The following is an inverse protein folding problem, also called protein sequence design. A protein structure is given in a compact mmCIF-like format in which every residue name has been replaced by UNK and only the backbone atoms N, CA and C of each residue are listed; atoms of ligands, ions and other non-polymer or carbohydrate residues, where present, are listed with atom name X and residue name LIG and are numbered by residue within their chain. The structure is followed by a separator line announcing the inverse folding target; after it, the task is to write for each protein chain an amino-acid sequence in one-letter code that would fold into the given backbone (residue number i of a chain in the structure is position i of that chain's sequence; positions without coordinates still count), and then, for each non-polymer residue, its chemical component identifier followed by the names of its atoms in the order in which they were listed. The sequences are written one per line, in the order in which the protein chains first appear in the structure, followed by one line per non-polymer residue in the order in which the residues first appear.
data_IF_634376181609
#
_entry.id   IF_634376181609
#
_cell.length_a   1.000
_cell.length_b   1.000
_cell.length_c   1.000
_cell.angle_alpha   90.00
_cell.angle_beta   90.00
_cell.angle_gamma   90.00
#
_symmetry.space_group_name_H-M   'P 1'
#
loop_
_entity.id
_entity.type
_entity.pdbx_description
1 polymer ?
#
# COMPACT_ATOMS: atom_id res chain seq x y z
N UNK A 1 -17.05 -11.31 0.93
CA UNK A 1 -17.36 -10.38 -0.45
C UNK A 1 -16.38 -9.61 -0.88
N UNK A 2 -14.73 -10.71 -1.63
CA UNK A 2 -14.20 -9.76 -2.21
C UNK A 2 -14.19 -8.69 -3.41
N UNK A 3 -14.81 -7.40 -2.97
CA UNK A 3 -15.38 -6.52 -3.81
C UNK A 3 -14.00 -6.47 -5.18
N UNK A 4 -14.33 -6.96 -6.49
CA UNK A 4 -13.88 -6.71 -7.49
C UNK A 4 -13.47 -5.79 -7.57
N UNK A 5 -12.44 -4.83 -7.93
CA UNK A 5 -12.56 -3.46 -8.16
C UNK A 5 -12.77 -3.93 -9.64
N UNK A 6 -13.53 -3.67 -10.29
CA UNK A 6 -13.60 -2.95 -11.67
C UNK A 6 -12.48 -1.89 -11.99
N UNK A 7 -11.53 -2.20 -13.00
CA UNK A 7 -10.43 -1.36 -12.97
C UNK A 7 -11.61 -0.41 -14.12
N UNK A 8 -11.00 1.49 -14.06
CA UNK A 8 -11.65 2.03 -14.92
C UNK A 8 -11.24 2.53 -16.56
N UNK A 9 -11.85 2.98 -17.23
CA UNK A 9 -11.20 2.69 -18.71
C UNK A 9 -9.69 3.40 -18.87
N UNK A 10 -9.70 4.53 -17.93
CA UNK A 10 -8.41 5.06 -18.34
C UNK A 10 -7.76 4.48 -17.16
N UNK A 11 -7.52 3.70 -16.38
CA UNK A 11 -6.66 2.67 -15.75
C UNK A 11 -6.13 1.61 -16.91
N UNK A 12 -7.20 0.84 -17.42
CA UNK A 12 -6.94 -0.20 -18.06
C UNK A 12 -6.16 0.68 -19.64
N UNK A 13 -6.58 1.79 -19.89
CA UNK A 13 -5.54 2.38 -20.82
C UNK A 13 -4.28 2.85 -20.65
N UNK A 14 -4.17 2.84 -19.42
CA UNK A 14 -2.36 3.49 -19.06
C UNK A 14 -1.46 1.48 -18.80
N UNK A 15 -2.48 0.62 -18.26
CA UNK A 15 -1.57 -0.59 -18.26
C UNK A 15 -1.47 -1.20 -19.20
N UNK A 16 -2.84 -1.13 -20.77
CA UNK A 16 -2.02 -1.31 -21.60
C UNK A 16 -0.91 -1.00 -22.19
N UNK A 17 -1.10 0.73 -21.93
CA UNK A 17 0.73 1.08 -22.70
C UNK A 17 1.74 0.14 -21.96
N UNK A 18 1.41 -0.53 -20.48
CA UNK A 18 3.24 -0.51 -19.88
C UNK A 18 2.97 -2.28 -20.33
N UNK A 19 1.89 -2.71 -20.40
CA UNK A 19 2.01 -4.41 -21.28
C UNK A 19 2.41 -4.45 -22.53
N UNK A 20 2.05 -3.25 -23.49
CA UNK A 20 2.91 -2.83 -25.31
C UNK A 20 4.69 -2.52 -24.38
N UNK A 21 4.51 -1.55 -23.47
CA UNK A 21 6.48 -1.34 -23.45
C UNK A 21 6.68 -2.70 -23.05
N UNK A 22 6.42 -3.56 -22.32
CA UNK A 22 6.94 -5.00 -21.78
C UNK A 22 6.51 -6.21 -23.17
N UNK A 23 6.28 -5.97 -24.60
CA UNK A 23 5.71 -6.74 -25.37
C UNK A 23 4.74 -7.81 -25.04
N UNK A 24 3.65 -7.71 -24.08
CA UNK A 24 2.67 -8.92 -23.55
C UNK A 24 1.67 -8.17 -23.71
N UNK A 25 0.08 -8.44 -23.55
CA UNK A 25 -0.81 -8.74 -23.40
C UNK A 25 -1.34 -8.11 -22.12
N UNK A 26 -2.19 -6.92 -22.26
CA UNK A 26 -3.08 -6.63 -21.23
C UNK A 26 -2.91 -7.81 -20.33
N UNK A 27 -3.78 -8.77 -20.22
CA UNK A 27 -4.48 -9.83 -19.35
C UNK A 27 -3.37 -10.59 -18.52
N UNK A 28 -1.89 -10.91 -19.38
CA UNK A 28 -0.85 -11.42 -19.23
C UNK A 28 0.27 -10.59 -17.76
N UNK A 29 -0.10 -9.02 -18.28
CA UNK A 29 0.39 -8.03 -17.16
C UNK A 29 -0.51 -7.92 -16.57
N UNK A 30 -2.01 -8.05 -16.01
CA UNK A 30 -2.57 -7.81 -15.26
C UNK A 30 -2.55 -9.39 -13.98
N UNK A 31 -2.20 -10.63 -14.52
CA UNK A 31 -2.01 -11.71 -14.35
C UNK A 31 -0.92 -11.81 -13.24
N UNK A 32 0.53 -11.25 -13.58
CA UNK A 32 1.77 -10.88 -13.24
C UNK A 32 1.69 -10.31 -11.97
N UNK A 33 1.11 -8.56 -12.57
CA UNK A 33 0.74 -8.07 -11.16
C UNK A 33 0.24 -8.66 -10.21
N UNK A 34 -1.07 -9.27 -10.44
CA UNK A 34 -1.58 -9.67 -9.36
C UNK A 34 -0.94 -11.02 -8.52
N UNK A 35 0.00 -11.78 -9.23
CA UNK A 35 0.82 -12.94 -8.31
C UNK A 35 1.77 -12.09 -7.70
N UNK A 36 2.26 -10.76 -8.48
CA UNK A 36 3.06 -9.86 -7.66
C UNK A 36 3.08 -9.32 -6.45
N UNK A 37 1.60 -9.00 -6.33
CA UNK A 37 1.27 -8.48 -5.09
C UNK A 37 0.57 -9.64 -4.24
N UNK A 38 -0.16 -10.53 -4.74
CA UNK A 38 -0.12 -11.71 -3.46
C UNK A 38 1.68 -12.13 -2.87
N UNK A 39 2.79 -12.22 -3.14
CA UNK A 39 3.77 -12.43 -3.09
C UNK A 39 4.98 -11.14 -1.71
N UNK A 40 4.19 -9.80 -2.19
CA UNK A 40 4.54 -8.77 -1.48
C UNK A 40 3.65 -9.01 -0.53
N UNK A 41 1.92 -9.23 -0.40
CA UNK A 41 1.39 -8.63 0.93
C UNK A 41 1.81 -9.97 1.45
N UNK A 42 2.79 -11.35 1.42
CA UNK A 42 3.12 -12.50 1.86
C UNK A 42 4.22 -11.69 2.69
N UNK A 43 5.05 -11.25 2.28
CA UNK A 43 6.46 -10.65 2.67
C UNK A 43 6.25 -9.24 3.40
N UNK A 44 5.16 -8.72 3.16
CA UNK A 44 4.59 -7.02 4.16
C UNK A 44 4.35 -7.40 5.37
N UNK A 45 3.92 -8.78 5.87
CA UNK A 45 3.26 -9.60 6.80
C UNK A 45 4.78 -8.39 7.61
N UNK A 46 4.24 -7.64 8.91
CA UNK A 46 5.59 -7.30 9.82
C UNK A 46 5.80 -8.38 10.83
N UNK A 47 6.83 -8.92 11.19
CA UNK A 47 6.82 -9.92 12.61
C UNK A 47 5.92 -9.12 13.67
N UNK A 48 4.79 -9.96 14.24
CA UNK A 48 4.45 -9.02 15.50
C UNK A 48 5.65 -8.42 16.29
N UNK A 49 5.51 -7.36 16.25
CA UNK A 49 6.33 -6.10 16.95
C UNK A 49 6.03 -6.30 18.58
N UNK A 50 6.65 -6.72 19.45
CA UNK A 50 6.29 -6.52 20.73
C UNK A 50 6.00 -4.95 21.14
N UNK A 51 4.96 -4.90 22.00
CA UNK A 51 4.61 -3.43 22.26
C UNK A 51 5.48 -2.80 22.67
N UNK A 52 6.32 -1.72 22.52
CA UNK A 52 7.48 -0.99 22.51
C UNK A 52 6.34 0.26 23.85
N UNK A 53 6.78 0.83 24.55
CA UNK A 53 6.19 2.02 25.22
C UNK A 53 6.03 3.20 24.13
N UNK A 54 4.60 3.50 23.80
CA UNK A 54 4.03 4.84 23.04
C UNK A 54 4.99 5.92 23.15
N UNK A 55 6.22 6.31 23.08
CA UNK A 55 6.94 7.63 23.11
C UNK A 55 5.95 8.80 22.47
N UNK A 56 5.38 9.75 23.66
CA UNK A 56 4.97 11.03 23.00
C UNK A 56 5.07 11.35 21.59
N UNK A 57 4.24 11.30 20.51
CA UNK A 57 4.50 11.48 19.12
C UNK A 57 4.35 13.48 19.03
N UNK A 58 4.58 13.82 18.25
CA UNK A 58 4.65 14.73 18.06
C UNK A 58 3.62 16.20 18.35
N UNK A 59 2.43 15.68 18.80
CA UNK A 59 1.28 15.93 19.01
C UNK A 59 0.87 15.87 20.73
N UNK A 60 1.91 14.73 20.96
CA UNK A 60 1.93 14.56 22.78
C UNK A 60 3.32 15.58 23.13
N UNK A 61 3.81 16.14 22.29
CA UNK A 61 4.75 17.39 22.39
C UNK A 61 4.32 18.48 22.86
N UNK A 62 3.55 18.59 22.27
CA UNK A 62 2.29 20.07 21.95
C UNK A 62 1.76 20.38 23.01
N UNK A 63 0.81 18.91 23.29
CA UNK A 63 0.36 19.19 25.09
C UNK A 63 0.89 19.21 25.49
N UNK A 64 2.27 19.07 25.83
CA UNK A 64 3.01 18.86 26.91
C UNK A 64 3.14 19.81 27.32
N UNK A 65 3.79 20.45 26.44
CA UNK A 65 3.96 22.47 26.46
C UNK A 65 2.98 23.24 26.97
N UNK A 66 1.93 22.99 26.49
CA UNK A 66 0.58 23.39 26.75
C UNK A 66 0.44 23.63 27.87
N UNK A 67 0.27 21.76 28.64
CA UNK A 67 -0.29 21.72 30.12
C UNK A 67 0.82 22.20 31.08
N UNK A 68 2.28 22.71 30.92
CA UNK A 68 3.11 23.13 31.65
C UNK A 68 3.13 24.71 31.94
N UNK A 69 2.30 25.66 32.72
CA UNK A 69 2.27 26.21 33.06
C UNK A 69 3.81 27.02 34.08
N UNK A 70 4.26 28.11 33.31
CA UNK A 70 5.69 28.42 34.42
C UNK A 70 5.54 28.59 35.53
#
# INVERSE_FOLDING_TARGET
MTKTKTMTDAQRAYETKRAAKAGMSLEKHLAIKAREQQAVERAKAPPPKPEAPKKPGFFGRVLEKLQKPI
#
